data_IF_232644648721
#
_entry.id   IF_232644648721
#
_cell.length_a   1.000
_cell.length_b   1.000
_cell.length_c   1.000
_cell.angle_alpha   90.00
_cell.angle_beta   90.00
_cell.angle_gamma   90.00
#
_symmetry.space_group_name_H-M   'P 1'
#
loop_
_entity.id
_entity.type
_entity.pdbx_description
1 polymer ?
#
# COMPACT_ATOMS: atom_id res chain seq x y z
N UNK A 1 -17.77 -9.14 8.91
CA UNK A 1 -16.73 -8.31 8.32
C UNK A 1 -15.27 -8.30 9.00
N UNK A 2 -14.25 -8.90 8.62
CA UNK A 2 -12.94 -9.15 8.94
C UNK A 2 -12.46 -7.15 8.60
N UNK A 3 -11.63 -7.16 9.55
CA UNK A 3 -10.88 -5.97 9.38
C UNK A 3 -9.48 -6.13 9.72
N UNK A 4 -8.52 -5.88 9.16
CA UNK A 4 -6.89 -5.92 8.72
C UNK A 4 -6.59 -4.69 9.45
N UNK A 5 -6.25 -4.41 10.72
CA UNK A 5 -5.58 -3.31 11.00
C UNK A 5 -4.00 -3.22 10.51
N UNK A 6 -3.07 -2.19 9.75
CA UNK A 6 -1.89 -2.50 9.64
C UNK A 6 -1.34 -1.55 10.29
N UNK A 7 -0.11 -1.73 11.52
CA UNK A 7 0.59 -1.06 12.19
C UNK A 7 2.12 -0.95 12.12
N UNK A 8 3.11 0.41 11.42
CA UNK A 8 4.20 -0.21 11.36
C UNK A 8 5.04 0.26 12.37
N UNK A 9 4.67 0.94 13.52
CA UNK A 9 5.35 1.50 14.79
C UNK A 9 4.67 0.69 15.95
N UNK A 10 5.49 0.37 16.71
CA UNK A 10 4.80 0.13 17.92
C UNK A 10 4.20 0.88 18.49
N UNK A 11 4.89 2.08 18.29
CA UNK A 11 4.20 3.47 19.37
C UNK A 11 2.85 3.49 18.60
N UNK A 12 2.45 3.17 17.11
CA UNK A 12 0.78 3.01 16.86
C UNK A 12 0.22 1.86 17.17
N UNK A 13 0.94 0.75 17.32
CA UNK A 13 0.33 -0.16 17.97
C UNK A 13 -0.10 0.09 19.56
N UNK A 14 0.85 0.59 20.56
CA UNK A 14 0.45 0.89 21.47
C UNK A 14 -0.73 1.92 21.97
N UNK A 15 -0.94 2.50 20.68
CA UNK A 15 -2.48 3.70 21.15
C UNK A 15 -3.37 3.00 20.62
N UNK A 16 -3.17 1.78 19.63
CA UNK A 16 -4.05 1.11 19.03
C UNK A 16 -4.88 0.32 20.03
N UNK A 17 -3.83 -0.11 20.43
CA UNK A 17 -4.08 -0.99 22.17
C UNK A 17 -5.36 -0.31 23.10
N UNK A 18 -4.85 0.45 22.92
CA UNK A 18 -6.10 1.26 23.98
C UNK A 18 -6.82 1.81 23.39
N UNK A 19 -7.40 1.68 22.03
CA UNK A 19 -8.92 1.76 21.67
C UNK A 19 -9.83 0.81 21.37
N UNK A 20 -10.56 0.81 22.34
CA UNK A 20 -11.48 -0.36 22.39
C UNK A 20 -12.50 -0.73 21.02
N UNK A 21 -12.57 0.19 20.31
CA UNK A 21 -13.58 0.32 19.30
C UNK A 21 -12.23 -0.13 17.84
N UNK A 22 -12.18 -1.01 17.25
CA UNK A 22 -11.76 -1.30 16.79
C UNK A 22 -11.73 -0.09 15.22
N UNK A 23 -12.25 0.19 14.67
CA UNK A 23 -13.35 1.07 13.50
C UNK A 23 -12.62 2.69 14.34
N UNK A 24 -12.05 2.79 15.33
CA UNK A 24 -11.29 3.76 15.76
C UNK A 24 -9.68 3.92 15.47
N UNK A 25 -9.26 2.57 15.20
CA UNK A 25 -8.17 2.30 15.26
C UNK A 25 -7.57 2.53 13.59
N UNK A 26 -7.38 4.13 13.81
CA UNK A 26 -6.74 4.58 12.22
C UNK A 26 -5.53 5.31 12.82
N UNK A 27 -4.54 6.02 11.95
CA UNK A 27 -3.53 6.43 11.48
C UNK A 27 -4.25 8.47 11.82
N UNK A 28 -3.20 9.01 12.26
CA UNK A 28 -3.09 10.60 12.52
C UNK A 28 -3.20 11.07 11.24
N UNK A 29 -4.11 12.20 11.00
CA UNK A 29 -4.07 12.91 9.75
C UNK A 29 -2.72 13.54 9.60
N UNK A 30 -1.94 13.81 10.73
CA UNK A 30 -0.74 14.10 10.52
C UNK A 30 0.36 13.28 10.04
N UNK A 31 0.60 12.10 10.10
CA UNK A 31 0.76 10.91 10.36
C UNK A 31 0.67 9.79 8.55
N UNK A 32 1.12 10.98 7.75
CA UNK A 32 0.95 10.00 6.82
C UNK A 32 1.87 8.73 6.29
N UNK A 33 2.96 9.00 7.08
CA UNK A 33 3.96 7.58 6.54
C UNK A 33 3.55 6.37 7.53
N UNK A 34 2.55 6.38 8.04
CA UNK A 34 1.66 5.34 9.04
C UNK A 34 0.35 4.98 7.99
N UNK A 35 -0.07 5.63 7.10
CA UNK A 35 -1.22 5.69 6.37
C UNK A 35 -1.11 5.59 4.73
N UNK A 36 0.30 5.01 4.92
CA UNK A 36 0.75 4.40 3.33
C UNK A 36 1.57 3.17 3.47
N UNK A 37 0.86 2.33 2.67
CA UNK A 37 1.90 0.55 2.45
C UNK A 37 2.01 0.45 1.16
N UNK A 38 2.97 -0.24 1.13
CA UNK A 38 3.53 -0.87 -0.29
C UNK A 38 3.46 -2.31 0.40
N UNK A 39 2.52 -3.14 -0.25
CA UNK A 39 2.85 -4.81 0.03
C UNK A 39 3.32 -5.42 -1.04
N UNK A 40 4.38 -5.86 -1.26
CA UNK A 40 4.81 -6.86 -2.17
C UNK A 40 4.64 -8.62 -1.51
N UNK A 41 3.77 -9.16 -2.26
CA UNK A 41 3.62 -10.66 -2.21
C UNK A 41 4.16 -11.47 -3.61
N UNK A 42 4.37 -12.56 -3.19
CA UNK A 42 4.85 -13.55 -4.13
C UNK A 42 3.60 -14.40 -4.20
N UNK A 43 3.13 -14.72 -5.39
CA UNK A 43 1.64 -15.74 -5.62
C UNK A 43 2.94 -16.64 -6.29
N UNK A 44 2.88 -17.81 -5.44
CA UNK A 44 3.61 -19.32 -5.94
C UNK A 44 2.80 -19.93 -6.84
N UNK A 45 1.74 -19.70 -6.65
CA UNK A 45 0.90 -20.62 -7.44
C UNK A 45 0.68 -20.17 -9.02
N UNK A 46 0.97 -18.88 -9.06
CA UNK A 46 0.69 -18.36 -10.51
C UNK A 46 2.39 -18.08 -11.37
N UNK A 47 3.59 -18.17 -9.83
CA UNK A 47 4.81 -17.59 -10.30
C UNK A 47 5.37 -15.90 -10.62
N UNK A 48 4.56 -15.14 -10.02
CA UNK A 48 3.97 -14.11 -9.89
C UNK A 48 4.63 -13.17 -8.84
N UNK A 49 4.37 -11.57 -9.18
CA UNK A 49 4.52 -10.48 -8.10
C UNK A 49 3.96 -10.10 -8.15
N UNK A 50 2.70 -9.45 -6.97
CA UNK A 50 1.86 -8.97 -6.67
C UNK A 50 2.25 -7.54 -6.15
N UNK A 51 2.08 -6.39 -6.23
CA UNK A 51 1.96 -5.03 -5.75
C UNK A 51 0.69 -4.88 -5.02
N UNK A 52 0.45 -4.59 -3.74
CA UNK A 52 -0.74 -4.04 -3.61
C UNK A 52 -0.09 -2.41 -2.32
N UNK A 53 -0.88 -1.22 -3.66
CA UNK A 53 -0.18 0.06 -2.94
C UNK A 53 -1.91 0.19 -1.82
N UNK A 54 -1.61 0.71 -0.69
CA UNK A 54 -2.79 0.72 0.55
C UNK A 54 -2.57 2.41 0.75
N UNK A 55 -3.37 3.02 0.34
CA UNK A 55 -3.72 4.55 0.69
C UNK A 55 -4.60 5.03 1.52
N UNK A 56 -4.13 5.50 2.63
CA UNK A 56 -5.40 5.92 3.64
C UNK A 56 -5.78 7.59 3.14
N UNK A 57 -6.72 7.82 4.31
CA UNK A 57 -7.24 8.86 3.77
C UNK A 57 -6.48 10.16 4.13
N UNK A 58 -5.34 10.34 4.44
CA UNK A 58 -4.69 11.36 4.43
C UNK A 58 -3.35 11.47 3.56
N UNK A 59 -2.76 10.14 3.32
CA UNK A 59 -1.59 9.93 2.54
C UNK A 59 -1.63 10.64 1.09
N UNK A 60 -3.05 10.81 0.46
CA UNK A 60 -3.33 11.32 -0.77
C UNK A 60 -2.91 12.88 -0.78
N UNK A 61 -3.25 13.20 0.40
CA UNK A 61 -3.27 15.13 0.10
C UNK A 61 -2.17 15.27 0.23
N UNK A 62 -0.99 14.41 0.31
CA UNK A 62 0.26 15.02 0.23
C UNK A 62 0.90 15.44 -1.04
N UNK A 63 1.73 16.31 -1.24
CA UNK A 63 2.38 16.16 -2.22
C UNK A 63 3.30 15.28 -2.63
N UNK A 64 3.94 14.78 -1.82
CA UNK A 64 5.33 14.02 -1.97
C UNK A 64 4.79 12.49 -2.47
N UNK A 65 3.65 12.10 -2.08
CA UNK A 65 2.81 11.19 -2.56
C UNK A 65 1.93 11.19 -3.94
N UNK A 66 1.78 12.06 -4.35
CA UNK A 66 1.10 12.83 -5.33
C UNK A 66 1.17 12.44 -6.79
N UNK A 67 2.77 12.72 -7.06
CA UNK A 67 3.50 12.31 -7.94
C UNK A 67 3.47 10.77 -8.41
N UNK A 68 3.92 10.48 -7.19
CA UNK A 68 4.85 8.63 -7.30
C UNK A 68 3.46 8.08 -7.15
N UNK A 69 2.30 8.07 -6.73
CA UNK A 69 1.02 7.55 -7.23
C UNK A 69 0.50 7.55 -8.84
N UNK A 70 0.62 9.01 -9.07
CA UNK A 70 0.11 9.52 -10.71
C UNK A 70 1.02 8.42 -11.95
N UNK A 71 2.66 7.90 -10.90
CA UNK A 71 3.14 7.48 -12.10
C UNK A 71 2.83 6.27 -11.91
N UNK A 72 2.39 5.65 -10.33
CA UNK A 72 2.48 4.18 -10.25
C UNK A 72 0.61 3.53 -11.61
N UNK A 73 0.15 4.51 -11.42
CA UNK A 73 -1.51 4.23 -11.92
C UNK A 73 -0.96 4.35 -13.61
N UNK A 74 -0.46 5.77 -14.04
CA UNK A 74 -0.75 5.91 -15.30
C UNK A 74 0.82 4.98 -16.16
N UNK A 75 2.07 5.18 -15.52
CA UNK A 75 3.41 4.39 -15.91
C UNK A 75 3.38 2.84 -15.48
N UNK A 76 2.83 2.16 -14.77
CA UNK A 76 2.93 0.87 -14.26
C UNK A 76 1.57 0.47 -14.45
N UNK A 77 0.53 0.56 -13.94
CA UNK A 77 -0.54 -0.10 -13.41
C UNK A 77 -1.69 -0.10 -14.57
N UNK A 78 -2.06 0.78 -15.29
CA UNK A 78 -2.61 1.23 -16.65
C UNK A 78 -1.89 0.49 -17.42
N UNK A 79 -1.16 0.57 -17.87
CA UNK A 79 0.11 -0.05 -19.55
C UNK A 79 -0.06 -1.63 -18.78
N UNK A 80 0.31 -1.92 -17.98
CA UNK A 80 0.12 -3.46 -17.30
C UNK A 80 -1.04 -3.89 -17.91
N UNK A 81 -2.45 -3.59 -17.06
CA UNK A 81 -3.35 -3.92 -17.35
C UNK A 81 -4.07 -4.40 -18.71
N UNK A 82 -3.99 -3.02 -19.61
CA UNK A 82 -3.90 -3.62 -21.17
C UNK A 82 -2.82 -4.00 -21.77
N UNK A 83 -1.84 -4.31 -21.28
CA UNK A 83 -0.64 -5.37 -22.13
C UNK A 83 0.44 -4.80 -22.69
N UNK A 84 0.39 -3.43 -22.72
CA UNK A 84 1.34 -2.19 -23.15
C UNK A 84 2.93 -2.78 -23.09
N UNK A 85 2.80 -2.88 -21.25
CA UNK A 85 4.26 -3.21 -20.73
C UNK A 85 3.99 -4.63 -19.89
N UNK A 86 5.37 -5.02 -20.21
CA UNK A 86 5.85 -6.43 -20.04
C UNK A 86 7.19 -6.23 -19.02
N UNK A 87 7.33 -7.01 -17.94
CA UNK A 87 7.94 -7.31 -17.03
C UNK A 87 8.91 -8.54 -16.67
N UNK A 88 9.68 -8.38 -17.81
CA UNK A 88 10.74 -9.86 -17.55
C UNK A 88 10.72 -10.22 -16.31
N UNK A 89 10.77 -12.21 -16.17
CA UNK A 89 11.31 -12.59 -14.89
C UNK A 89 12.79 -12.28 -14.46
N UNK A 90 12.92 -11.95 -13.37
CA UNK A 90 14.72 -11.53 -12.61
C UNK A 90 15.76 -12.78 -13.18
N UNK A 91 15.17 -13.85 -13.39
CA UNK A 91 15.73 -14.95 -13.74
C UNK A 91 16.21 -15.27 -15.37
N UNK A 92 15.86 -14.29 -15.95
CA UNK A 92 16.09 -14.62 -17.83
C UNK A 92 17.59 -13.97 -18.25
N UNK A 93 18.20 -13.51 -16.89
CA UNK A 93 19.48 -13.32 -17.65
C UNK A 93 20.63 -13.99 -17.87
#
# INVERSE_FOLDING_TARGET
MHHIHLASSQALQARWEKINRQYYRTALVDDADNDFWLIYAYDAFRDEYLLLTITGPDAHNRSEWGSFLRTVDCEIVEPWVVGRIFFPDIDER
#
